data_IF_586123570539
#
_entry.id   IF_586123570539
#
_cell.length_a   1.000
_cell.length_b   1.000
_cell.length_c   1.000
_cell.angle_alpha   90.00
_cell.angle_beta   90.00
_cell.angle_gamma   90.00
#
_symmetry.space_group_name_H-M   'P 1'
#
loop_
_entity.id
_entity.type
_entity.pdbx_description
1 polymer ?
#
# COMPACT_ATOMS: atom_id res chain seq x y z
N UNK A 1 -3.37 1.37 17.37
CA UNK A 1 -2.50 2.24 16.49
C UNK A 1 -2.53 1.57 14.73
N UNK A 2 -3.06 2.48 13.64
CA UNK A 2 -2.70 1.69 12.24
C UNK A 2 -1.44 1.05 12.57
N UNK A 3 -1.32 -0.10 11.75
CA UNK A 3 -0.48 -1.20 11.51
C UNK A 3 0.89 -0.36 10.43
N UNK A 4 1.79 0.10 10.46
CA UNK A 4 2.48 0.98 9.36
C UNK A 4 2.86 0.15 8.02
N UNK A 5 2.45 0.75 7.23
CA UNK A 5 2.19 -0.06 5.49
C UNK A 5 3.55 -0.94 5.56
N UNK A 6 3.82 -2.07 5.70
CA UNK A 6 5.62 -2.89 4.93
C UNK A 6 5.90 -2.05 4.22
N UNK A 7 7.28 -2.06 3.55
CA UNK A 7 8.28 -1.81 2.64
C UNK A 7 7.69 -2.16 1.26
N UNK A 8 7.65 -3.47 1.19
CA UNK A 8 7.23 -3.72 0.31
C UNK A 8 6.16 -3.64 -0.40
N UNK A 9 5.19 -3.52 0.64
CA UNK A 9 3.48 -2.89 0.14
C UNK A 9 3.80 -1.69 0.16
N UNK A 10 4.38 -0.52 0.05
CA UNK A 10 4.69 0.58 -0.01
C UNK A 10 5.44 1.13 -1.72
N UNK A 11 6.01 -0.19 -1.68
CA UNK A 11 7.06 -0.04 -3.23
C UNK A 11 5.89 -0.05 -3.92
N UNK A 12 5.17 -1.64 -3.84
CA UNK A 12 4.39 -1.96 -4.97
C UNK A 12 3.39 -0.88 -5.20
N UNK A 13 2.44 -0.32 -3.76
CA UNK A 13 1.55 1.07 -4.01
C UNK A 13 2.73 2.31 -5.04
N UNK A 14 3.68 2.56 -4.11
CA UNK A 14 4.37 3.47 -5.70
C UNK A 14 4.06 3.21 -6.90
N UNK A 15 4.89 1.95 -7.45
CA UNK A 15 4.92 1.07 -8.60
C UNK A 15 3.58 1.30 -9.71
N UNK A 16 2.59 1.75 -8.86
CA UNK A 16 0.65 1.38 -9.30
C UNK A 16 0.03 2.93 -8.97
N UNK A 17 0.82 3.75 -8.47
CA UNK A 17 0.39 5.11 -8.21
C UNK A 17 -0.72 5.05 -7.30
N UNK A 18 -0.25 4.33 -6.16
CA UNK A 18 -1.51 4.47 -5.08
C UNK A 18 -0.71 4.86 -3.99
N UNK A 19 -0.96 5.86 -3.29
CA UNK A 19 -0.64 6.67 -2.44
C UNK A 19 -0.57 6.24 -1.06
N UNK A 20 0.30 6.14 0.48
CA UNK A 20 -0.11 5.11 1.72
C UNK A 20 -0.49 6.01 2.02
N UNK A 21 -0.14 7.49 2.22
CA UNK A 21 -0.64 9.00 2.81
C UNK A 21 -1.01 9.96 2.64
N UNK A 22 -1.61 10.71 3.32
CA UNK A 22 -2.46 11.83 2.90
C UNK A 22 -2.31 12.78 3.78
N UNK A 23 -2.57 14.09 3.82
CA UNK A 23 -2.57 15.24 4.41
C UNK A 23 -4.28 15.40 4.76
N UNK A 24 -4.33 15.40 5.88
CA UNK A 24 -5.49 15.85 6.57
C UNK A 24 -6.27 17.27 6.97
N UNK A 25 -7.35 17.66 6.79
CA UNK A 25 -8.09 19.34 6.96
C UNK A 25 -6.76 19.93 8.06
N UNK A 26 -6.00 19.34 8.50
CA UNK A 26 -5.14 20.02 9.66
C UNK A 26 -4.05 19.97 8.95
N UNK A 27 -4.07 19.66 7.79
CA UNK A 27 -1.97 19.30 6.86
C UNK A 27 -1.58 18.61 7.56
N UNK A 28 -1.72 17.71 8.31
CA UNK A 28 -1.08 16.34 9.38
C UNK A 28 -0.94 15.34 8.18
N UNK A 29 -0.02 14.94 8.67
CA UNK A 29 0.54 13.33 7.41
C UNK A 29 -0.19 12.27 8.32
N UNK A 30 -1.21 11.18 7.54
CA UNK A 30 -2.28 10.44 7.99
C UNK A 30 -1.37 9.27 6.96
N UNK A 31 -1.13 8.22 7.82
CA UNK A 31 -0.96 6.74 6.93
C UNK A 31 -1.84 5.96 6.39
N UNK A 32 -2.27 5.36 5.29
CA UNK A 32 -3.30 4.45 4.99
C UNK A 32 -3.12 3.54 5.81
N UNK A 33 -4.05 2.69 6.55
CA UNK A 33 -4.50 1.15 6.63
C UNK A 33 -3.56 0.14 5.77
N UNK A 34 -2.80 -0.76 5.99
CA UNK A 34 -2.21 -1.73 5.29
C UNK A 34 -3.33 -2.44 4.20
N UNK A 35 -4.28 -2.71 4.79
CA UNK A 35 -5.78 -3.64 4.62
C UNK A 35 -6.43 -2.39 3.37
N UNK A 36 -6.17 -1.04 3.59
CA UNK A 36 -7.02 -0.39 2.31
C UNK A 36 -6.15 0.07 1.14
N UNK A 37 -4.89 -0.23 1.32
CA UNK A 37 -3.62 -0.74 0.41
C UNK A 37 -4.08 -1.43 -0.35
N UNK A 38 -3.56 -2.79 0.14
CA UNK A 38 -3.77 -3.91 -0.51
C UNK A 38 -5.47 -4.08 -1.28
N UNK A 39 -6.68 -3.27 -0.48
CA UNK A 39 -7.62 -4.09 -1.14
C UNK A 39 -7.23 -2.74 -2.49
N UNK A 40 -7.04 -1.38 -2.72
CA UNK A 40 -6.84 -0.85 -3.88
C UNK A 40 -5.94 -1.66 -4.71
N UNK A 41 -4.75 -1.82 -3.99
CA UNK A 41 -4.05 -2.74 -5.17
C UNK A 41 -4.62 -3.96 -5.64
N UNK A 42 -5.64 -4.53 -5.03
CA UNK A 42 -6.22 -5.90 -6.03
C UNK A 42 -7.41 -5.15 -6.96
N UNK A 43 -8.15 -3.88 -6.67
CA UNK A 43 -8.39 -3.07 -7.79
C UNK A 43 -8.02 -2.75 -9.08
N UNK A 44 -6.78 -2.72 -9.00
CA UNK A 44 -5.75 -2.68 -10.03
C UNK A 44 -5.00 -3.94 -10.23
N UNK A 45 -5.59 -5.01 -10.10
CA UNK A 45 -5.07 -6.20 -10.48
C UNK A 45 -3.77 -6.70 -10.03
N UNK A 46 -3.62 -6.07 -8.93
CA UNK A 46 -2.47 -6.61 -8.38
C UNK A 46 -2.56 -7.19 -6.98
N UNK A 47 -1.70 -8.15 -6.96
CA UNK A 47 -1.65 -9.41 -5.37
C UNK A 47 -0.34 -9.35 -4.51
N UNK A 48 -1.10 -8.56 -3.14
CA UNK A 48 -0.38 -7.64 -2.48
C UNK A 48 -1.02 -8.35 -0.76
N UNK A 49 -1.97 -9.39 -0.85
CA UNK A 49 -2.53 -10.01 0.66
C UNK A 49 -1.69 -10.52 1.41
N UNK A 50 -0.57 -11.31 0.52
CA UNK A 50 0.44 -11.90 1.48
C UNK A 50 1.84 -11.02 0.99
N UNK A 51 3.06 -11.22 1.74
CA UNK A 51 4.16 -11.65 1.95
C UNK A 51 4.82 -12.09 0.73
N UNK A 52 4.37 -12.75 0.08
CA UNK A 52 4.91 -13.84 -0.88
C UNK A 52 4.36 -13.29 -2.40
N UNK A 53 3.07 -12.82 -2.39
CA UNK A 53 1.87 -12.22 -2.97
C UNK A 53 3.11 -10.67 -3.44
N UNK A 54 3.33 -10.08 -2.83
CA UNK A 54 4.51 -9.03 -2.49
C UNK A 54 5.70 -9.15 -3.09
N UNK A 55 6.61 -10.08 -2.87
CA UNK A 55 8.03 -10.50 -3.37
C UNK A 55 7.41 -11.05 -5.69
N UNK A 56 6.87 -11.83 -5.08
CA UNK A 56 6.40 -12.24 -6.89
C UNK A 56 6.37 -10.73 -7.83
N UNK A 57 5.21 -9.99 -7.04
CA UNK A 57 4.89 -8.85 -7.82
C UNK A 57 5.95 -8.29 -8.06
N UNK A 58 6.90 -7.95 -7.07
CA UNK A 58 8.23 -6.86 -7.11
C UNK A 58 9.22 -7.51 -8.02
N UNK A 59 9.32 -8.45 -8.29
CA UNK A 59 9.77 -9.61 -9.43
C UNK A 59 9.45 -9.33 -10.93
N UNK A 60 7.87 -8.94 -11.17
CA UNK A 60 7.94 -9.00 -12.18
C UNK A 60 8.47 -8.43 -13.60
#
# INVERSE_FOLDING_TARGET
>A
MPKPVPEDLRRLAAAHGVATSYRNERREPVDVDADVVIRVLGLLEVDAATDADRKRELTR
#
